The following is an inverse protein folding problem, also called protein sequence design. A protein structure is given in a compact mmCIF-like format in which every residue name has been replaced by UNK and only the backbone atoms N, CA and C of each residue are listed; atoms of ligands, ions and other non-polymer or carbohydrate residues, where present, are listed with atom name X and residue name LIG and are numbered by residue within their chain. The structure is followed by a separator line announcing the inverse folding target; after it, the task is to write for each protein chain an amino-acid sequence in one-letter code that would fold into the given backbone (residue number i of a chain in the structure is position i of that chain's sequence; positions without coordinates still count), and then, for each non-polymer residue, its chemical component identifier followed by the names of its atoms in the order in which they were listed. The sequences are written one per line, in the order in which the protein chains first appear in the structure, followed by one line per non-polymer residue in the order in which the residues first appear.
data_IF_314494198257
#
_entry.id   IF_314494198257
#
_cell.length_a   1.000
_cell.length_b   1.000
_cell.length_c   1.000
_cell.angle_alpha   90.00
_cell.angle_beta   90.00
_cell.angle_gamma   90.00
#
_symmetry.space_group_name_H-M   'P 1'
#
loop_
_entity.id
_entity.type
_entity.pdbx_description
1 polymer ?
#
# COMPACT_ATOMS: atom_id res chain seq x y z
N UNK A 1 -7.33 25.30 5.55
CA UNK A 1 -7.33 23.92 6.55
C UNK A 1 -6.44 24.40 7.60
N UNK A 2 -6.81 24.14 9.29
CA UNK A 2 -6.29 24.21 9.38
C UNK A 2 -5.05 22.65 9.75
N UNK A 3 -3.92 22.48 10.27
CA UNK A 3 -2.92 21.41 10.26
C UNK A 3 -3.55 20.38 10.96
N UNK A 4 -4.49 20.23 11.97
CA UNK A 4 -5.20 19.68 12.47
C UNK A 4 -6.41 19.25 11.58
N UNK A 5 -6.84 19.77 10.69
CA UNK A 5 -8.03 19.44 10.02
C UNK A 5 -7.44 18.44 8.87
N UNK A 6 -5.84 18.87 8.54
CA UNK A 6 -5.21 18.27 7.44
C UNK A 6 -5.25 16.78 7.88
N UNK A 7 -4.43 16.57 9.21
CA UNK A 7 -3.98 15.71 9.60
C UNK A 7 -5.13 14.59 9.51
N UNK A 8 -6.86 14.68 10.52
CA UNK A 8 -7.75 13.87 10.25
C UNK A 8 -8.14 13.80 8.96
N UNK A 9 -8.37 14.60 7.98
CA UNK A 9 -8.60 14.22 6.71
C UNK A 9 -7.64 13.17 5.90
N UNK A 10 -6.56 12.97 6.26
CA UNK A 10 -5.06 12.36 5.84
C UNK A 10 -5.24 10.97 6.31
N UNK A 11 -5.51 10.96 7.62
CA UNK A 11 -5.78 9.89 8.58
C UNK A 11 -7.07 8.79 8.11
N UNK A 12 -7.69 9.76 8.26
CA UNK A 12 -9.20 9.13 7.72
C UNK A 12 -9.31 8.39 6.26
N UNK A 13 -8.24 9.09 5.25
CA UNK A 13 -8.11 8.50 4.10
C UNK A 13 -7.05 7.59 3.94
N UNK A 14 -6.25 7.07 4.79
CA UNK A 14 -5.38 6.10 5.21
C UNK A 14 -5.88 4.90 5.88
N UNK A 15 -7.47 5.15 6.76
CA UNK A 15 -7.83 3.79 7.11
C UNK A 15 -8.72 3.45 6.11
N UNK A 16 -9.60 4.21 5.55
CA UNK A 16 -10.05 3.80 3.99
C UNK A 16 -9.45 3.25 3.03
N UNK A 17 -8.54 3.20 2.86
CA UNK A 17 -7.42 2.38 1.95
C UNK A 17 -7.14 1.15 2.76
N UNK A 18 -6.98 1.12 3.62
CA UNK A 18 -6.54 -0.04 4.45
C UNK A 18 -8.27 -1.05 5.10
N UNK A 19 -9.30 -0.30 5.01
CA UNK A 19 -10.64 -0.90 4.68
C UNK A 19 -10.94 -1.75 3.63
N UNK A 20 -10.29 -0.93 2.79
CA UNK A 20 -11.19 -1.90 1.47
C UNK A 20 -10.25 -3.14 0.99
N UNK A 21 -9.27 -2.99 1.27
CA UNK A 21 -7.92 -4.30 1.57
C UNK A 21 -8.80 -5.21 2.17
N UNK A 22 -9.34 -4.66 3.55
CA UNK A 22 -9.86 -5.60 4.11
C UNK A 22 -11.14 -7.13 3.77
N UNK A 23 -11.97 -5.79 3.43
CA UNK A 23 -13.42 -5.81 2.96
C UNK A 23 -13.12 -6.06 1.35
N UNK A 24 -11.66 -6.67 0.96
CA UNK A 24 -11.95 -7.22 -0.49
C UNK A 24 -12.07 -6.24 -1.56
N UNK A 25 -12.68 -4.90 -1.25
CA UNK A 25 -13.70 -3.98 -1.99
C UNK A 25 -12.11 -3.54 -3.41
N UNK A 26 -11.54 -4.24 -3.87
CA UNK A 26 -10.03 -3.76 -4.65
C UNK A 26 -10.35 -2.79 -6.17
N UNK A 27 -11.76 -2.77 -6.67
CA UNK A 27 -12.22 -1.01 -6.90
C UNK A 27 -12.23 -0.04 -6.56
N UNK A 28 -12.48 -0.02 -5.43
CA UNK A 28 -12.57 1.40 -4.32
C UNK A 28 -11.14 1.43 -4.30
N UNK A 29 -10.77 0.53 -3.50
CA UNK A 29 -8.85 0.74 -3.21
C UNK A 29 -8.05 1.16 -4.42
N UNK A 30 -8.66 1.06 -5.73
CA UNK A 30 -8.16 1.61 -6.83
C UNK A 30 -8.38 2.77 -6.94
N UNK A 31 -9.38 2.75 -7.07
CA UNK A 31 -10.06 4.35 -6.79
C UNK A 31 -9.39 5.21 -5.99
N UNK A 32 -8.68 5.13 -5.31
CA UNK A 32 -7.90 5.78 -4.26
C UNK A 32 -6.59 6.47 -4.89
N UNK A 33 -6.29 5.75 -5.74
CA UNK A 33 -4.59 5.61 -6.66
C UNK A 33 -4.59 6.71 -7.76
N UNK A 34 -3.89 7.88 -8.05
CA UNK A 34 -3.97 8.27 -9.51
C UNK A 34 -3.83 7.23 -10.32
N UNK A 35 -4.13 7.54 -11.74
CA UNK A 35 -4.02 6.46 -13.19
C UNK A 35 -2.14 6.51 -13.47
N UNK A 36 -1.87 7.79 -12.84
CA UNK A 36 -0.34 8.03 -13.11
C UNK A 36 0.39 7.75 -11.89
N UNK A 37 -0.09 7.24 -10.88
CA UNK A 37 0.81 6.15 -9.38
C UNK A 37 2.24 5.58 -9.65
N UNK A 38 2.82 6.54 -9.23
CA UNK A 38 4.21 5.66 -8.99
C UNK A 38 3.81 4.54 -7.81
N UNK A 39 3.64 2.98 -7.46
CA UNK A 39 3.84 2.40 -6.89
C UNK A 39 4.58 1.05 -6.80
N UNK A 40 5.75 1.66 -5.20
CA UNK A 40 6.91 0.90 -5.18
C UNK A 40 6.99 0.06 -3.60
N UNK A 41 7.58 -0.98 -3.39
CA UNK A 41 7.95 -1.81 -2.37
C UNK A 41 9.42 -2.10 -2.87
N UNK A 42 10.64 -1.37 -2.53
CA UNK A 42 11.80 -1.92 -2.29
C UNK A 42 11.85 -3.07 -1.71
N UNK A 43 13.07 -4.13 -2.77
CA UNK A 43 13.85 -5.48 -1.80
C UNK A 43 14.96 -4.74 -1.32
N UNK A 44 15.31 -5.35 0.11
CA UNK A 44 16.11 -5.29 1.13
C UNK A 44 17.37 -6.46 0.58
N UNK A 45 18.63 -6.13 0.55
CA UNK A 45 19.72 -6.87 0.88
C UNK A 45 19.63 -7.55 2.06
N UNK A 46 20.70 -8.63 2.26
CA UNK A 46 20.46 -9.30 3.42
C UNK A 46 21.53 -8.95 4.35
N UNK A 47 22.06 -7.39 4.39
CA UNK A 47 22.50 -6.43 5.40
C UNK A 47 20.97 -5.71 5.65
N UNK A 48 20.12 -6.08 4.98
CA UNK A 48 18.80 -4.47 5.20
C UNK A 48 19.08 -3.62 4.70
N UNK A 49 19.69 -3.41 3.93
CA UNK A 49 19.67 -2.17 2.93
C UNK A 49 18.32 -2.22 1.78
N UNK A 50 17.91 -1.44 1.18
CA UNK A 50 17.06 -1.12 0.66
C UNK A 50 16.98 -0.83 -1.00
N UNK A 51 16.98 -1.15 -1.83
CA UNK A 51 17.24 -0.64 -3.23
C UNK A 51 16.51 0.57 -3.25
N UNK A 52 17.45 1.25 -3.91
CA UNK A 52 16.83 3.23 -4.08
C UNK A 52 16.74 3.17 -5.56
N UNK A 53 16.55 2.63 -6.19
CA UNK A 53 16.32 2.54 -7.50
C UNK A 53 15.81 1.71 -8.45
N UNK A 54 13.99 1.76 -8.32
CA UNK A 54 13.48 0.70 -8.77
C UNK A 54 13.77 0.14 -10.61
N UNK A 55 14.08 1.18 -11.43
CA UNK A 55 14.60 0.73 -12.91
C UNK A 55 15.69 0.18 -12.88
N UNK A 56 16.97 0.36 -11.72
CA UNK A 56 18.04 -0.58 -12.09
C UNK A 56 18.45 -1.95 -10.88
N UNK A 57 17.28 -2.23 -9.99
CA UNK A 57 17.67 -2.42 -9.03
C UNK A 57 16.34 -3.41 -8.67
N UNK A 58 16.23 -4.60 -8.07
CA UNK A 58 14.93 -5.22 -8.00
C UNK A 58 14.18 -4.98 -6.72
N UNK A 59 13.13 -5.22 -7.69
CA UNK A 59 11.67 -4.45 -6.02
C UNK A 59 10.76 -5.61 -5.63
N UNK A 60 10.39 -6.05 -4.57
CA UNK A 60 9.14 -6.59 -4.38
C UNK A 60 7.89 -6.53 -5.10
N UNK A 61 7.75 -5.27 -5.31
CA UNK A 61 6.58 -4.90 -6.58
C UNK A 61 7.17 -3.34 -6.88
N UNK A 62 7.02 -2.64 -8.07
CA UNK A 62 7.13 -2.18 -8.98
C UNK A 62 5.76 -1.80 -9.89
N UNK A 63 5.55 -1.20 -10.04
CA UNK A 63 4.24 -0.26 -11.21
C UNK A 63 4.85 1.46 -11.32
N UNK A 64 5.02 1.67 -12.46
CA UNK A 64 5.49 3.36 -13.10
C UNK A 64 3.85 3.88 -13.29
N UNK A 65 2.98 2.99 -13.18
CA UNK A 65 0.88 3.93 -13.32
C UNK A 65 0.12 2.58 -12.77
N UNK A 66 -0.78 3.13 -12.12
CA UNK A 66 -1.99 2.71 -11.53
C UNK A 66 -2.62 0.85 -12.78
N UNK A 67 -2.27 0.94 -14.22
CA UNK A 67 -2.73 0.00 -14.90
C UNK A 67 -1.57 -1.83 -14.02
N UNK A 68 -0.62 -1.73 -13.44
CA UNK A 68 0.07 -2.60 -13.04
C UNK A 68 -0.62 -3.09 -11.50
N UNK A 69 -1.31 -2.09 -11.11
CA UNK A 69 -2.42 -2.70 -9.95
C UNK A 69 -3.31 -3.14 -10.61
N UNK A 70 -4.11 -2.42 -11.23
CA UNK A 70 -5.43 -3.20 -11.93
C UNK A 70 -5.53 -4.30 -12.79
N UNK A 71 -4.41 -4.47 -13.08
CA UNK A 71 -4.05 -6.21 -13.63
C UNK A 71 -3.76 -7.15 -12.87
N UNK A 72 -3.19 -7.12 -11.93
CA UNK A 72 -2.96 -7.40 -10.54
C UNK A 72 -4.43 -7.97 -9.87
N UNK A 73 -5.12 -6.61 -9.59
CA UNK A 73 -6.44 -7.16 -9.39
C UNK A 73 -7.25 -7.98 -9.76
N UNK A 74 -7.12 -7.65 -11.31
CA UNK A 74 -7.96 -8.45 -11.88
C UNK A 74 -7.64 -10.01 -12.03
N UNK A 75 -6.37 -9.97 -11.94
CA UNK A 75 -6.11 -11.49 -11.49
C UNK A 75 -6.49 -12.41 -10.36
N UNK A 76 -6.28 -11.40 -9.20
CA UNK A 76 -6.89 -11.82 -7.76
C UNK A 76 -8.32 -12.01 -7.81
N UNK A 77 -9.30 -11.55 -8.67
CA UNK A 77 -10.85 -11.61 -8.81
C UNK A 77 -10.99 -12.38 -9.49
N UNK A 78 -10.74 -12.69 -10.77
CA UNK A 78 -10.81 -14.01 -11.74
C UNK A 78 -10.42 -15.43 -11.33
N UNK A 79 -9.71 -15.08 -9.90
CA UNK A 79 -9.25 -16.83 -9.53
C UNK A 79 -8.07 -16.95 -10.40
N UNK A 80 -7.71 -16.59 -10.90
CA UNK A 80 -6.28 -16.66 -11.91
C UNK A 80 -4.71 -16.65 -10.97
N UNK A 81 -4.91 -16.35 -9.75
CA UNK A 81 -3.68 -16.30 -8.85
C UNK A 81 -4.43 -17.50 -8.32
N UNK A 82 -3.26 -18.41 -8.27
CA UNK A 82 -3.41 -19.67 -7.11
C UNK A 82 -2.59 -19.32 -5.79
N UNK A 83 -1.68 -18.39 -5.70
CA UNK A 83 -1.04 -17.74 -4.65
C UNK A 83 -1.79 -17.08 -3.85
N UNK A 84 -3.54 -17.05 -4.15
CA UNK A 84 -4.63 -16.25 -3.71
C UNK A 84 -5.31 -16.75 -3.23
N UNK A 85 -5.59 -18.06 -3.72
CA UNK A 85 -6.54 -19.18 -3.71
C UNK A 85 -7.02 -20.11 -2.63
N UNK A 86 -7.43 -20.03 -1.44
CA UNK A 86 -8.55 -19.34 -1.29
C UNK A 86 -7.70 -17.60 -0.30
N UNK A 87 -8.46 -16.59 -0.37
CA UNK A 87 -7.84 -15.43 -0.50
C UNK A 87 -7.70 -15.21 1.63
N UNK A 88 -6.66 -14.62 1.69
CA UNK A 88 -6.44 -14.48 3.02
C UNK A 88 -7.00 -13.66 3.80
N UNK A 89 -7.72 -13.72 5.32
CA UNK A 89 -8.58 -12.87 6.03
C UNK A 89 -7.32 -11.70 6.36
N UNK A 90 -7.16 -10.10 6.35
CA UNK A 90 -6.26 -9.50 6.45
C UNK A 90 -7.22 -8.76 7.73
N UNK A 91 -6.12 -7.67 8.69
CA UNK A 91 -6.81 -6.78 9.41
C UNK A 91 -5.45 -5.96 9.22
N UNK A 92 -5.53 -4.99 8.75
CA UNK A 92 -4.61 -3.52 8.66
C UNK A 92 -4.68 -3.02 10.09
N UNK A 93 -3.50 -2.59 10.73
CA UNK A 93 -3.58 -1.27 11.41
C UNK A 93 -2.48 -0.41 11.52
N UNK A 94 -2.54 1.10 11.28
CA UNK A 94 -1.92 1.93 10.95
C UNK A 94 -2.08 2.91 12.42
N UNK A 95 -0.61 3.10 12.42
CA UNK A 95 -0.30 4.75 12.76
C UNK A 95 -0.94 5.69 12.73
N UNK A 96 -0.74 6.75 13.51
CA UNK A 96 -1.24 8.20 13.57
C UNK A 96 -0.22 8.41 12.52
N UNK A 97 -0.20 9.35 10.42
CA UNK A 97 0.60 10.01 10.35
C UNK A 97 1.30 10.94 10.57
N UNK A 98 2.37 11.13 10.38
CA UNK A 98 3.14 12.33 10.13
C UNK A 98 2.30 13.42 8.44
N UNK A 99 2.25 14.79 8.76
CA UNK A 99 1.28 14.93 7.38
C UNK A 99 2.46 16.37 6.97
N UNK A 100 2.72 16.43 6.20
CA UNK A 100 3.44 17.81 5.74
C UNK A 100 2.74 17.81 4.48
N UNK A 101 2.36 19.07 4.09
CA UNK A 101 2.07 20.22 2.95
C UNK A 101 3.22 20.93 2.19
N UNK A 102 3.17 20.40 0.65
CA UNK A 102 4.16 21.32 0.51
C UNK A 102 3.67 21.67 -1.12
N UNK A 103 2.65 22.68 -1.57
CA UNK A 103 2.50 23.08 -2.25
C UNK A 103 1.47 22.25 -2.85
N UNK A 104 0.57 21.78 -3.54
CA UNK A 104 -0.34 21.16 -3.89
C UNK A 104 0.22 20.12 -3.37
N UNK A 105 1.10 19.18 -2.97
CA UNK A 105 1.16 17.91 -2.90
C UNK A 105 1.39 17.50 -1.43
N UNK A 106 0.54 16.77 -0.29
CA UNK A 106 0.63 16.51 1.00
C UNK A 106 1.44 15.02 0.82
N UNK A 107 2.64 14.82 1.51
CA UNK A 107 3.62 13.85 1.98
C UNK A 107 2.68 13.48 3.12
N UNK A 108 2.40 11.86 3.69
CA UNK A 108 2.20 11.68 4.82
C UNK A 108 3.19 9.88 4.75
N UNK A 109 3.77 10.13 6.20
CA UNK A 109 4.30 8.81 6.61
C UNK A 109 3.71 8.15 8.01
N UNK A 110 3.75 7.18 7.48
CA UNK A 110 2.71 5.92 8.92
C UNK A 110 3.83 4.63 8.78
N UNK A 111 3.48 4.04 10.35
CA UNK A 111 3.99 2.55 10.62
C UNK A 111 2.70 1.96 10.19
N UNK A 112 3.10 0.66 9.77
CA UNK A 112 2.03 -0.13 9.26
C UNK A 112 2.07 -1.68 10.20
N UNK A 113 1.51 -2.39 10.12
CA UNK A 113 1.40 -3.82 10.22
C UNK A 113 -0.20 -4.36 10.09
N UNK A 114 -0.38 -5.70 9.11
CA UNK A 114 -1.22 -5.93 8.69
C UNK A 114 -1.27 -8.04 9.16
N UNK A 115 -1.72 -8.15 10.08
CA UNK A 115 -2.71 -9.70 10.25
C UNK A 115 -3.02 -10.37 9.02
N UNK A 116 -2.08 -11.49 8.63
CA UNK A 116 -3.02 -12.32 7.48
C UNK A 116 -3.17 -13.61 8.30
N UNK A 117 -4.47 -14.44 7.73
CA UNK A 117 -5.09 -15.47 8.54
C UNK A 117 -4.88 -16.30 6.90
N UNK A 118 -4.28 -17.14 6.72
CA UNK A 118 -4.46 -18.59 5.98
C UNK A 118 -3.98 -20.03 6.15
N UNK A 119 -4.55 -20.73 5.48
CA UNK A 119 -4.81 -21.77 5.42
C UNK A 119 -4.60 -22.81 7.39
N UNK A 120 -4.91 -21.98 8.14
CA UNK A 120 -5.05 -22.06 9.70
C UNK A 120 -3.65 -21.67 10.01
N UNK A 121 -2.69 -20.48 9.61
CA UNK A 121 -1.62 -20.06 9.81
C UNK A 121 -1.82 -18.69 10.21
N UNK A 122 -1.41 -17.73 11.09
CA UNK A 122 -1.34 -16.42 11.04
C UNK A 122 -0.09 -16.02 10.78
N UNK A 123 0.11 -15.09 10.00
CA UNK A 123 1.26 -14.16 9.31
C UNK A 123 1.06 -12.73 9.74
N UNK A 124 2.35 -12.39 10.08
CA UNK A 124 2.01 -10.90 10.57
C UNK A 124 3.30 -10.07 9.67
N UNK A 125 2.63 -9.16 8.41
CA UNK A 125 3.55 -8.08 7.86
C UNK A 125 3.63 -6.71 8.58
N UNK A 126 4.87 -6.27 8.49
CA UNK A 126 4.87 -4.65 8.86
C UNK A 126 5.56 -3.88 8.46
N UNK A 127 5.75 -2.47 8.32
CA UNK A 127 6.28 -1.74 7.92
C UNK A 127 6.53 0.10 7.88
N UNK A 128 7.06 0.53 7.25
CA UNK A 128 6.96 1.86 6.90
C UNK A 128 6.06 2.35 5.39
N UNK A 129 5.46 3.20 5.50
CA UNK A 129 4.30 3.71 3.85
C UNK A 129 5.12 5.26 4.44
N UNK A 130 5.17 5.74 2.84
CA UNK A 130 4.85 7.19 2.88
C UNK A 130 4.40 6.94 1.43
N UNK A 131 3.38 8.15 1.71
CA UNK A 131 2.32 8.46 0.70
C UNK A 131 2.37 9.98 0.39
N UNK A 132 2.62 10.22 -1.13
CA UNK A 132 2.34 11.17 -1.94
C UNK A 132 0.43 11.85 -2.22
N UNK A 133 -0.14 12.48 -1.95
CA UNK A 133 -1.49 12.80 -2.09
C UNK A 133 -1.17 14.54 -2.90
N UNK A 134 -2.44 14.36 -3.82
CA UNK A 134 -2.41 15.32 -4.35
C UNK A 134 -4.44 15.43 -4.11
N UNK A 135 -4.78 16.69 -4.45
CA UNK A 135 -6.59 16.66 -4.49
C UNK A 135 -6.91 17.25 -6.17
N UNK A 136 -7.94 15.95 -6.25
CA UNK A 136 -8.28 15.83 -7.23
C UNK A 136 -9.60 15.76 -7.54
N UNK A 137 -10.82 16.34 -7.89
CA UNK A 137 -12.27 16.95 -7.68
C UNK A 137 -12.53 16.82 -6.38
N UNK A 138 -12.15 17.74 -5.47
CA UNK A 138 -12.23 17.81 -4.08
C UNK A 138 -12.06 16.42 -3.77
N UNK A 139 -11.44 15.50 -3.88
CA UNK A 139 -10.93 14.39 -3.66
C UNK A 139 -9.47 14.11 -2.73
N UNK A 140 -9.33 13.56 -2.13
CA UNK A 140 -7.91 13.14 -1.72
C UNK A 140 -7.49 12.22 -3.30
N UNK A 141 -5.97 11.81 -3.24
CA UNK A 141 -5.81 10.66 -4.84
C UNK A 141 -4.53 10.60 -4.25
N UNK A 142 -4.11 9.20 -4.29
CA UNK A 142 -2.46 8.78 -3.99
C UNK A 142 -1.79 8.81 -5.35
N UNK A 143 -0.45 9.60 -5.35
CA UNK A 143 0.00 9.68 -6.86
C UNK A 143 1.49 9.36 -6.93
N UNK A 144 1.42 8.75 -5.25
CA UNK A 144 3.29 8.14 -5.25
C UNK A 144 2.99 7.04 -3.69
N UNK A 145 3.49 6.13 -4.14
CA UNK A 145 3.68 5.31 -2.76
C UNK A 145 4.70 4.54 -2.70
N UNK A 146 5.57 4.65 -1.74
CA UNK A 146 6.46 3.50 -1.40
C UNK A 146 6.76 3.40 -0.21
N UNK A 147 6.58 1.67 -0.27
CA UNK A 147 6.41 1.04 1.11
C UNK A 147 7.51 0.04 1.39
N UNK A 148 8.08 0.46 2.48
CA UNK A 148 9.18 -0.60 2.93
C UNK A 148 8.25 -1.96 4.25
N UNK A 149 9.01 -3.11 3.65
CA UNK A 149 8.31 -4.13 4.65
C UNK A 149 9.67 -4.47 5.48
N UNK A 150 9.42 -4.45 6.31
CA UNK A 150 10.87 -4.67 7.68
C UNK A 150 10.97 -6.08 7.73
N UNK A 151 9.75 -7.25 7.53
CA UNK A 151 9.91 -8.23 7.87
C UNK A 151 9.68 -9.38 6.09
N UNK A 152 10.21 -8.62 5.07
CA UNK A 152 10.26 -9.55 4.19
C UNK A 152 10.96 -10.73 3.60
N UNK A 153 11.46 -11.12 4.62
CA UNK A 153 12.06 -12.81 4.89
C UNK A 153 10.56 -13.39 5.44
N UNK A 154 9.34 -14.03 4.22
CA UNK A 154 8.27 -14.59 4.84
C UNK A 154 8.10 -15.91 4.29
N UNK A 155 7.41 -16.91 4.29
CA UNK A 155 6.84 -18.23 4.25
C UNK A 155 5.93 -18.44 2.99
N UNK A 156 5.05 -17.04 3.05
CA UNK A 156 3.88 -16.70 2.31
C UNK A 156 4.24 -15.68 1.33
N UNK A 157 3.77 -15.62 0.50
CA UNK A 157 3.62 -14.61 -0.90
C UNK A 157 3.55 -13.68 -0.54
N UNK A 158 3.91 -12.04 -0.64
CA UNK A 158 3.50 -10.85 0.02
C UNK A 158 3.06 -10.20 -1.35
N UNK A 159 1.81 -9.71 -1.25
CA UNK A 159 1.48 -9.14 -2.55
C UNK A 159 0.38 -7.55 -1.90
N UNK A 160 -0.04 -6.91 -3.10
CA UNK A 160 -1.05 -5.75 -2.29
C UNK A 160 -1.89 -5.69 -1.50
N UNK A 161 -2.53 -6.67 -1.14
CA UNK A 161 -3.25 -6.45 0.06
C UNK A 161 -2.73 -6.92 1.75
N UNK A 162 -1.63 -7.00 1.34
CA UNK A 162 -0.51 -7.07 3.05
C UNK A 162 -0.49 -6.06 3.13
N UNK A 163 -0.37 -4.95 2.20
CA UNK A 163 0.70 -3.22 2.45
C UNK A 163 -0.69 -1.95 2.57
#
# INVERSE_FOLDING_TARGET
MSTLALQVDVDTFIQQEALCLDEGRFGDWLGLYAPEVEFWVPASDDFGRYTTDPQTQLSLIYYDSRAGLEDRVFRVEKGRSSASTPMPRTCHMRTPSIVRAAGERIEARFNWVTHSFRFGASTTYYGRKTIWLERRHDALCIVQAHTWVLNDLVDQVLDFYHL
#
